data_IF_812727812236
#
_entry.id   IF_812727812236
#
_cell.length_a   1.000
_cell.length_b   1.000
_cell.length_c   1.000
_cell.angle_alpha   90.00
_cell.angle_beta   90.00
_cell.angle_gamma   90.00
#
_symmetry.space_group_name_H-M   'P 1'
#
loop_
_entity.id
_entity.type
_entity.pdbx_description
1 polymer ?
#
# COMPACT_ATOMS: atom_id res chain seq x y z
N UNK A 1 -20.16 12.12 -4.28
CA UNK A 1 -18.45 11.76 -3.63
C UNK A 1 -18.54 10.47 -2.85
N UNK A 2 -17.94 9.89 -2.46
CA UNK A 2 -18.17 8.77 -1.36
C UNK A 2 -17.85 9.61 -0.24
N UNK A 3 -18.64 8.72 1.16
CA UNK A 3 -18.45 8.93 2.71
C UNK A 3 -17.02 8.47 2.87
N UNK A 4 -15.97 8.63 2.48
CA UNK A 4 -14.70 9.03 2.95
C UNK A 4 -14.51 8.36 4.34
N UNK A 5 -14.96 9.47 5.51
CA UNK A 5 -15.21 9.71 6.74
C UNK A 5 -16.17 8.73 7.22
N UNK A 6 -16.71 7.67 6.38
CA UNK A 6 -17.49 6.89 7.06
C UNK A 6 -16.85 5.42 7.11
N UNK A 7 -16.49 5.44 5.80
CA UNK A 7 -15.27 4.40 5.60
C UNK A 7 -13.97 4.36 6.37
N UNK A 8 -13.56 5.16 6.68
CA UNK A 8 -12.30 5.78 7.68
C UNK A 8 -12.83 5.39 9.40
N UNK A 9 -14.06 5.62 9.53
CA UNK A 9 -15.03 5.38 11.32
C UNK A 9 -14.51 3.98 10.97
N UNK A 10 -14.95 3.16 10.23
CA UNK A 10 -15.47 1.49 9.86
C UNK A 10 -14.15 0.73 9.75
N UNK A 11 -12.85 1.17 9.39
CA UNK A 11 -11.77 1.03 9.01
C UNK A 11 -10.69 0.85 10.61
N UNK A 12 -11.09 2.03 11.01
CA UNK A 12 -10.30 2.70 12.50
C UNK A 12 -11.32 1.56 13.61
N UNK A 13 -12.59 1.55 13.57
CA UNK A 13 -13.22 0.79 14.28
C UNK A 13 -12.53 -1.33 14.35
N UNK A 14 -12.45 -1.65 13.27
CA UNK A 14 -12.09 -3.06 12.89
C UNK A 14 -10.34 -2.66 13.06
N UNK A 15 -9.83 -1.81 13.02
CA UNK A 15 -8.14 -2.10 13.79
C UNK A 15 -7.92 -1.72 15.11
N UNK A 16 -8.97 -1.06 15.67
CA UNK A 16 -8.92 -1.50 17.08
C UNK A 16 -9.23 -2.46 17.82
N UNK A 17 -10.23 -2.69 17.26
CA UNK A 17 -10.87 -4.87 17.22
C UNK A 17 -9.60 -5.76 17.21
N UNK A 18 -8.84 -5.70 15.69
CA UNK A 18 -7.73 -6.10 15.39
C UNK A 18 -6.58 -6.42 16.50
N UNK A 19 -6.26 -4.80 16.69
CA UNK A 19 -5.13 -4.66 17.35
C UNK A 19 -5.38 -5.05 18.96
N UNK A 20 -6.63 -5.08 19.44
CA UNK A 20 -6.61 -6.31 20.77
C UNK A 20 -6.57 -7.74 20.66
N UNK A 21 -7.05 -8.18 19.86
CA UNK A 21 -7.22 -9.61 19.12
C UNK A 21 -5.79 -10.20 18.54
N UNK A 22 -5.08 -9.87 18.48
CA UNK A 22 -3.98 -10.03 17.39
C UNK A 22 -2.70 -9.96 17.58
N UNK A 23 -1.47 -10.54 17.85
CA UNK A 23 -0.42 -10.52 17.71
C UNK A 23 0.18 -9.06 16.87
N UNK A 24 1.45 -7.94 17.25
CA UNK A 24 1.60 -6.98 16.68
C UNK A 24 1.79 -7.07 15.30
N UNK A 25 2.60 -8.51 15.11
CA UNK A 25 3.06 -8.62 13.98
C UNK A 25 2.42 -9.69 12.83
N UNK A 26 0.79 -9.68 13.15
CA UNK A 26 0.12 -9.96 12.55
C UNK A 26 -0.32 -9.52 11.11
N UNK A 27 -0.79 -10.63 10.18
CA UNK A 27 -1.02 -9.98 8.92
C UNK A 27 -2.16 -9.44 8.63
N UNK A 28 -3.04 -9.41 9.02
CA UNK A 28 -4.56 -8.74 9.23
C UNK A 28 -4.58 -7.35 9.74
N UNK A 29 -3.49 -7.20 10.55
CA UNK A 29 -2.84 -5.81 11.35
C UNK A 29 -2.53 -4.89 10.26
N UNK A 30 -1.83 -5.29 9.59
CA UNK A 30 -1.13 -4.64 8.45
C UNK A 30 -2.01 -4.66 7.76
N UNK A 31 -3.29 -5.54 6.75
CA UNK A 31 -3.93 -5.38 5.69
C UNK A 31 -4.92 -4.03 6.73
N UNK A 32 -5.58 -3.75 7.78
CA UNK A 32 -6.07 -2.63 8.21
C UNK A 32 -5.81 -1.93 8.17
N UNK A 33 -4.22 -1.56 8.41
CA UNK A 33 -3.92 -0.37 8.21
C UNK A 33 -3.67 0.19 6.90
N UNK A 34 -2.78 -0.74 5.97
CA UNK A 34 -3.44 -0.53 4.49
C UNK A 34 -4.57 -0.07 4.36
N UNK A 35 -5.43 -0.22 5.00
CA UNK A 35 -6.95 0.06 4.21
C UNK A 35 -6.72 1.32 4.26
N UNK A 36 -7.14 1.77 5.64
CA UNK A 36 -6.97 3.17 6.87
C UNK A 36 -6.36 4.56 5.70
N UNK A 37 -4.59 4.09 5.45
CA UNK A 37 -3.73 4.68 4.18
C UNK A 37 -4.65 4.61 2.98
N UNK A 38 -5.57 3.54 2.44
CA UNK A 38 -6.10 3.95 1.20
C UNK A 38 -6.90 4.70 1.14
N UNK A 39 -7.80 5.15 2.48
CA UNK A 39 -9.01 6.08 2.48
C UNK A 39 -8.17 7.21 2.82
N UNK A 40 -7.02 8.00 3.34
CA UNK A 40 -6.66 8.60 3.49
C UNK A 40 -5.93 9.08 1.99
N UNK A 41 -5.15 8.05 1.07
CA UNK A 41 -5.02 8.42 -0.16
C UNK A 41 -5.84 9.40 -1.21
N UNK A 42 -7.18 8.15 -0.93
CA UNK A 42 -8.62 8.61 -1.75
C UNK A 42 -8.92 10.10 -1.40
N UNK A 43 -8.69 10.62 0.07
CA UNK A 43 -8.46 11.79 0.55
C UNK A 43 -8.03 12.79 0.07
N UNK A 44 -6.67 12.21 -0.69
CA UNK A 44 -5.77 13.71 -1.44
C UNK A 44 -4.58 13.56 0.40
N UNK A 45 -4.79 13.34 1.44
CA UNK A 45 -3.90 13.46 2.61
C UNK A 45 -2.56 12.35 2.30
N UNK A 46 -2.02 13.03 1.40
CA UNK A 46 -1.14 11.58 1.22
C UNK A 46 0.27 11.44 2.06
N UNK A 47 -0.06 12.61 3.48
CA UNK A 47 0.80 12.59 4.58
C UNK A 47 0.20 11.24 5.16
N UNK A 48 -1.06 11.34 5.67
CA UNK A 48 -1.13 10.51 6.60
C UNK A 48 -1.34 8.97 6.12
N UNK A 49 -1.59 9.16 4.57
CA UNK A 49 -1.92 7.81 4.07
C UNK A 49 -0.14 7.45 3.79
N UNK A 50 1.24 7.87 3.44
CA UNK A 50 1.96 7.56 3.75
C UNK A 50 2.05 6.77 5.64
N UNK A 51 1.89 7.13 6.37
CA UNK A 51 1.83 6.83 7.67
C UNK A 51 1.65 5.62 8.23
N UNK A 52 0.14 5.34 7.62
CA UNK A 52 -0.06 3.99 7.56
C UNK A 52 0.02 3.34 6.66
N UNK A 53 0.58 3.19 5.12
CA UNK A 53 0.60 2.33 4.52
C UNK A 53 2.49 2.27 5.07
N UNK A 54 3.17 3.13 6.05
CA UNK A 54 4.14 2.79 6.49
C UNK A 54 4.55 1.52 7.68
N UNK A 55 3.23 1.87 8.50
CA UNK A 55 3.08 1.19 9.50
C UNK A 55 2.62 -0.88 9.14
N UNK A 56 1.86 -0.59 8.09
CA UNK A 56 0.95 -2.01 7.11
C UNK A 56 2.63 -2.31 6.69
N UNK A 57 3.94 -1.73 5.96
CA UNK A 57 4.25 -2.20 5.26
C UNK A 57 5.65 -3.08 6.23
N UNK A 58 6.08 -1.96 7.39
CA UNK A 58 6.70 -2.93 8.53
C UNK A 58 6.16 -4.18 9.36
N UNK A 59 4.92 -4.55 9.25
CA UNK A 59 4.66 -5.50 9.21
C UNK A 59 4.45 -6.76 8.77
N UNK A 60 3.75 -6.37 7.32
CA UNK A 60 4.25 -7.30 5.84
C UNK A 60 5.85 -7.50 6.00
N UNK A 61 6.61 -6.53 6.30
CA UNK A 61 7.99 -6.92 5.70
C UNK A 61 8.47 -8.11 6.64
N UNK A 62 8.59 -7.72 8.05
CA UNK A 62 8.23 -9.60 9.07
C UNK A 62 7.54 -10.12 9.10
N UNK A 63 6.34 -10.27 8.75
CA UNK A 63 5.59 -11.44 8.56
C UNK A 63 5.55 -12.38 7.48
N UNK A 64 6.13 -11.74 6.32
CA UNK A 64 6.18 -12.81 5.17
C UNK A 64 7.01 -13.09 4.39
N UNK A 65 7.25 -14.07 3.29
CA UNK A 65 8.23 -14.25 2.44
C UNK A 65 8.09 -12.71 1.69
N UNK A 66 9.60 -12.04 1.67
CA UNK A 66 10.35 -11.14 0.61
C UNK A 66 9.69 -11.19 -0.92
N UNK A 67 9.02 -12.30 -1.67
CA UNK A 67 8.41 -12.41 -2.84
C UNK A 67 6.87 -11.99 -2.37
N UNK A 68 6.36 -12.14 -1.11
CA UNK A 68 4.51 -12.32 -0.81
C UNK A 68 3.60 -10.94 -1.89
N UNK A 69 2.64 -11.21 -2.17
CA UNK A 69 2.22 -10.41 -2.73
C UNK A 69 1.66 -8.94 -2.03
N UNK A 70 1.40 -9.62 -1.30
CA UNK A 70 1.20 -8.12 -0.14
C UNK A 70 2.13 -7.14 0.00
N UNK A 71 3.66 -7.54 0.26
CA UNK A 71 4.15 -6.95 0.16
C UNK A 71 4.53 -6.02 -0.59
N UNK A 72 4.17 -6.09 -2.19
CA UNK A 72 4.38 -5.84 -3.28
C UNK A 72 2.88 -4.65 -3.46
N UNK A 73 2.21 -5.11 -2.76
CA UNK A 73 1.09 -3.63 -2.95
C UNK A 73 1.55 -2.90 -1.85
N UNK A 74 1.54 -3.29 -0.76
CA UNK A 74 1.89 -1.96 0.46
C UNK A 74 3.07 -1.06 -0.47
N UNK A 75 4.50 -1.67 -1.37
CA UNK A 75 5.37 -0.87 -1.92
C UNK A 75 4.43 -0.34 -3.22
N UNK A 76 3.56 -0.60 -3.59
CA UNK A 76 2.52 -0.10 -4.79
C UNK A 76 1.98 1.35 -4.29
N UNK A 77 1.18 0.90 -2.99
CA UNK A 77 0.34 1.93 -2.02
C UNK A 77 1.46 2.90 -2.01
N UNK A 78 2.70 2.81 -1.00
CA UNK A 78 3.16 4.03 -0.77
C UNK A 78 3.65 4.58 -2.20
N UNK A 79 4.44 4.12 -3.29
CA UNK A 79 4.29 4.55 -4.45
C UNK A 79 3.36 5.76 -4.68
N UNK A 80 2.74 5.04 -5.18
CA UNK A 80 1.23 6.30 -5.52
C UNK A 80 1.25 7.46 -4.53
N UNK A 81 1.23 6.65 -3.15
CA UNK A 81 0.95 8.12 -1.95
C UNK A 81 2.69 9.27 -2.09
N UNK A 82 3.66 8.75 -2.40
CA UNK A 82 4.71 9.49 -3.10
C UNK A 82 4.18 10.40 -4.17
N UNK A 83 3.41 9.62 -5.51
CA UNK A 83 3.39 10.17 -6.75
C UNK A 83 2.40 11.48 -6.78
N UNK A 84 1.42 11.18 -5.32
CA UNK A 84 0.45 12.21 -5.27
C UNK A 84 1.32 13.19 -4.29
N UNK A 85 1.87 13.26 -3.40
CA UNK A 85 2.78 14.16 -2.81
C UNK A 85 3.65 14.89 -3.85
N UNK A 86 3.80 14.52 -4.99
CA UNK A 86 5.30 15.15 -6.20
C UNK A 86 6.46 14.49 -5.87
N UNK A 87 6.80 13.73 -5.09
CA UNK A 87 7.90 12.97 -4.72
C UNK A 87 8.17 11.68 -6.07
N UNK A 88 8.44 12.15 -7.22
CA UNK A 88 8.21 10.97 -8.58
C UNK A 88 9.61 9.71 -7.81
N UNK A 89 10.93 10.82 -8.00
CA UNK A 89 11.93 9.89 -7.31
C UNK A 89 11.74 8.80 -6.17
N UNK A 90 10.81 8.97 -5.17
CA UNK A 90 10.67 7.89 -4.35
C UNK A 90 9.40 7.05 -5.16
N UNK A 91 8.49 8.24 -5.65
CA UNK A 91 7.43 7.13 -6.35
C UNK A 91 8.44 5.29 -7.17
N UNK A 92 8.74 6.67 -8.14
CA UNK A 92 9.40 5.27 -8.94
C UNK A 92 10.01 3.75 -8.16
N UNK A 93 11.27 4.73 -7.22
CA UNK A 93 11.86 3.26 -7.02
C UNK A 93 11.14 2.48 -6.19
N UNK A 94 9.52 2.88 -5.18
CA UNK A 94 8.88 1.46 -4.80
C UNK A 94 7.66 1.40 -5.52
N UNK A 95 7.34 2.01 -6.68
CA UNK A 95 6.92 1.30 -7.91
C UNK A 95 7.86 0.10 -8.48
N UNK A 96 9.02 0.15 -8.57
CA UNK A 96 10.02 -0.71 -9.48
C UNK A 96 10.23 -2.00 -8.51
N UNK A 97 9.76 -1.05 -7.24
CA UNK A 97 10.26 -2.54 -5.98
C UNK A 97 9.17 -4.03 -6.25
N UNK A 98 7.84 -3.15 -6.23
CA UNK A 98 6.57 -3.70 -6.55
C UNK A 98 6.34 -4.31 -7.64
N UNK A 99 7.01 -3.96 -8.71
CA UNK A 99 7.13 -4.63 -10.45
C UNK A 99 7.75 -5.84 -9.85
N UNK A 100 9.17 -5.73 -9.29
CA UNK A 100 10.24 -6.84 -8.88
C UNK A 100 9.23 -8.17 -8.63
N UNK A 101 8.85 -7.30 -7.38
CA UNK A 101 8.42 -8.67 -6.56
C UNK A 101 6.83 -9.78 -7.36
N UNK A 102 6.22 -8.69 -8.18
CA UNK A 102 4.85 -8.87 -8.86
C UNK A 102 5.55 -9.61 -10.08
N UNK A 103 6.84 -9.64 -10.58
CA UNK A 103 7.19 -10.60 -11.39
C UNK A 103 7.62 -11.75 -11.41
N UNK A 104 8.63 -11.53 -9.94
CA UNK A 104 8.97 -13.02 -9.74
C UNK A 104 7.92 -13.91 -9.08
N UNK A 105 6.66 -13.60 -8.48
CA UNK A 105 5.73 -14.45 -7.78
C UNK A 105 4.27 -14.76 -8.75
N UNK A 106 4.32 -13.91 -10.07
CA UNK A 106 3.03 -14.28 -10.75
C UNK A 106 3.15 -14.22 -12.35
N UNK A 107 2.49 -15.29 -12.78
CA UNK A 107 2.82 -15.21 -14.41
C UNK A 107 2.30 -13.67 -15.08
N UNK A 108 3.09 -13.51 -16.37
CA UNK A 108 3.96 -11.83 -16.92
C UNK A 108 2.73 -12.05 -17.43
N UNK A 109 1.45 -12.42 -17.58
CA UNK A 109 0.17 -11.99 -18.03
C UNK A 109 -0.85 -11.42 -16.86
N UNK A 110 -0.52 -11.13 -15.49
CA UNK A 110 -0.98 -10.54 -14.27
C UNK A 110 -1.59 -9.48 -14.57
N UNK A 111 -2.47 -9.09 -14.35
CA UNK A 111 -3.16 -7.53 -14.72
C UNK A 111 -2.87 -6.72 -13.78
N UNK A 112 -1.75 -6.98 -12.45
CA UNK A 112 -0.75 -6.14 -11.32
C UNK A 112 0.45 -5.75 -11.91
N UNK A 113 0.95 -6.69 -12.85
CA UNK A 113 2.34 -6.52 -13.20
C UNK A 113 2.16 -5.14 -14.05
N UNK A 114 1.17 -5.33 -15.24
CA UNK A 114 0.59 -4.37 -16.19
C UNK A 114 0.26 -2.85 -15.49
N UNK A 115 -0.76 -3.38 -14.39
CA UNK A 115 -0.92 -1.95 -13.96
C UNK A 115 0.45 -0.97 -12.59
N UNK A 116 1.51 -2.10 -12.43
CA UNK A 116 2.53 -1.47 -12.20
C UNK A 116 2.97 -0.65 -13.17
N UNK A 117 3.21 -1.04 -13.91
CA UNK A 117 4.13 -0.55 -15.46
C UNK A 117 3.30 0.34 -15.78
N UNK A 118 2.47 0.66 -15.32
CA UNK A 118 1.34 1.57 -16.24
C UNK A 118 1.84 2.87 -15.27
N UNK A 119 1.58 2.98 -13.75
CA UNK A 119 2.14 3.84 -13.21
C UNK A 119 3.69 4.07 -13.02
N UNK A 120 4.36 3.32 -13.36
CA UNK A 120 5.73 3.76 -13.67
C UNK A 120 6.07 4.55 -14.76
N UNK A 121 5.23 4.44 -15.91
CA UNK A 121 5.28 5.30 -17.03
C UNK A 121 4.81 6.28 -16.77
N UNK A 122 3.22 6.38 -15.86
CA UNK A 122 3.05 7.93 -15.30
C UNK A 122 4.12 8.63 -14.43
N UNK A 123 5.15 7.97 -13.85
CA UNK A 123 5.64 8.95 -12.70
C UNK A 123 6.81 9.35 -13.25
N UNK A 124 7.29 8.55 -14.98
CA UNK A 124 8.21 8.97 -15.47
C UNK A 124 8.24 10.38 -16.42
N UNK A 125 6.23 10.71 -16.75
CA UNK A 125 6.41 11.68 -17.49
C UNK A 125 6.30 12.26 -16.86
N UNK A 126 6.15 12.66 -15.82
CA UNK A 126 6.07 14.13 -14.36
C UNK A 126 7.53 14.54 -14.39
#
# INVERSE_FOLDING_TARGET
MGDYSKALEFYEKSHKILEKALPSNHPDLAQSYNNIGAVYNYMGDYSKALEFYEKSHKIYENALPSNHPNLATSYNNIGLAYFGKGDYSKALSFLEKALSIRQKSLPSTHSLIKETKDNIDHVKKK
#
